data_IF_518411029205
#
_entry.id   IF_518411029205
#
_cell.length_a   1.000
_cell.length_b   1.000
_cell.length_c   1.000
_cell.angle_alpha   90.00
_cell.angle_beta   90.00
_cell.angle_gamma   90.00
#
_symmetry.space_group_name_H-M   'P 1'
#
loop_
_entity.id
_entity.type
_entity.pdbx_description
1 polymer ?
#
# COMPACT_ATOMS: atom_id res chain seq x y z
N UNK A 1 -2.99 -0.96 -21.68
CA UNK A 1 -3.81 -1.36 -20.85
C UNK A 1 -3.92 -0.91 -19.01
N UNK A 2 -1.95 -1.72 -18.32
CA UNK A 2 -1.68 -0.78 -16.79
C UNK A 2 -2.22 0.90 -16.65
N UNK A 3 -1.83 1.35 -17.42
CA UNK A 3 -1.96 2.93 -17.34
C UNK A 3 -3.35 3.33 -17.11
N UNK A 4 -4.47 2.46 -16.77
CA UNK A 4 -5.84 2.67 -17.11
C UNK A 4 -5.98 2.11 -15.72
N UNK A 5 -6.10 1.10 -15.34
CA UNK A 5 -5.45 0.42 -13.94
C UNK A 5 -5.21 1.43 -13.62
N UNK A 6 -4.23 2.04 -13.43
CA UNK A 6 -3.38 2.95 -12.41
C UNK A 6 -4.24 3.66 -12.15
N UNK A 7 -4.61 4.14 -13.24
CA UNK A 7 -5.23 6.00 -12.99
C UNK A 7 -7.18 5.33 -12.48
N UNK A 8 -7.49 4.27 -12.53
CA UNK A 8 -8.81 3.79 -12.08
C UNK A 8 -8.56 3.68 -10.75
N UNK A 9 -7.40 3.46 -10.19
CA UNK A 9 -7.20 2.90 -8.54
C UNK A 9 -6.95 3.79 -7.85
N UNK A 10 -6.59 4.87 -8.70
CA UNK A 10 -5.73 6.28 -7.91
C UNK A 10 -6.81 7.21 -7.89
N UNK A 11 -8.35 7.17 -8.85
CA UNK A 11 -9.21 8.03 -8.69
C UNK A 11 -9.85 7.31 -7.45
N UNK A 12 -10.47 5.57 -7.21
CA UNK A 12 -10.62 5.33 -6.16
C UNK A 12 -10.27 6.07 -4.97
N UNK A 13 -8.71 6.02 -4.57
CA UNK A 13 -8.04 6.28 -3.81
C UNK A 13 -8.64 7.72 -3.42
N UNK A 14 -9.04 8.86 -4.01
CA UNK A 14 -9.16 10.06 -3.66
C UNK A 14 -10.46 10.57 -3.38
N UNK A 15 -11.37 9.72 -3.71
CA UNK A 15 -12.80 9.55 -4.03
C UNK A 15 -13.14 9.41 -2.22
N UNK A 16 -11.74 8.51 -1.64
CA UNK A 16 -12.38 7.47 0.05
C UNK A 16 -10.72 7.49 0.49
N UNK A 17 -10.26 8.70 1.16
CA UNK A 17 -8.84 8.76 1.27
C UNK A 17 -9.18 8.35 2.91
N UNK A 18 -9.99 7.90 3.75
CA UNK A 18 -10.08 7.75 4.90
C UNK A 18 -10.73 6.41 5.10
N UNK A 19 -11.21 5.72 4.09
CA UNK A 19 -11.70 4.17 4.20
C UNK A 19 -10.54 3.23 4.16
N UNK A 20 -10.40 2.98 5.09
CA UNK A 20 -9.27 1.61 5.80
C UNK A 20 -9.28 0.72 4.49
N UNK A 21 -10.51 0.40 4.39
CA UNK A 21 -10.81 -1.11 2.93
C UNK A 21 -9.94 -0.53 1.47
N UNK A 22 -10.15 0.49 1.19
CA UNK A 22 -9.99 1.21 -0.22
C UNK A 22 -8.34 1.51 0.56
N UNK A 23 -8.03 1.90 1.38
CA UNK A 23 -6.73 2.45 1.40
C UNK A 23 -5.30 0.98 1.71
N UNK A 24 -5.84 0.01 2.31
CA UNK A 24 -6.20 -1.24 1.66
C UNK A 24 -5.87 -2.35 0.58
N UNK A 25 -6.81 -1.90 -0.39
CA UNK A 25 -7.02 -2.07 -1.54
C UNK A 25 -5.93 -1.56 -2.62
N UNK A 26 -5.97 -0.24 -2.68
CA UNK A 26 -4.87 0.41 -3.00
C UNK A 26 -3.13 0.09 -2.71
N UNK A 27 -2.97 -0.11 -1.34
CA UNK A 27 -1.81 -0.53 -0.87
C UNK A 27 -1.53 -2.09 -1.84
N UNK A 28 -2.21 -2.71 -1.79
CA UNK A 28 -2.33 -4.03 -2.06
C UNK A 28 -2.17 -4.06 -3.63
N UNK A 29 -2.59 -2.87 -4.45
CA UNK A 29 -2.53 -2.64 -6.15
C UNK A 29 -0.68 -2.14 -6.05
N UNK A 30 -0.61 -1.15 -5.28
CA UNK A 30 1.00 -0.34 -5.76
C UNK A 30 1.81 -1.47 -5.19
N UNK A 31 1.79 -2.70 -3.96
CA UNK A 31 3.02 -3.86 -3.94
C UNK A 31 3.19 -4.88 -4.73
N UNK A 32 1.68 -5.22 -5.44
CA UNK A 32 1.42 -5.96 -7.07
C UNK A 32 2.45 -5.67 -8.03
N UNK A 33 2.98 -4.71 -7.70
CA UNK A 33 3.29 -3.85 -8.96
C UNK A 33 5.20 -3.18 -8.58
N UNK A 34 5.69 -4.17 -7.53
CA UNK A 34 6.94 -3.73 -7.49
C UNK A 34 7.05 -2.23 -6.55
N UNK A 35 6.06 -1.60 -6.29
CA UNK A 35 6.03 -0.31 -5.29
C UNK A 35 5.81 -0.17 -3.87
N UNK A 36 6.59 -1.00 -3.24
CA UNK A 36 6.19 -1.37 -1.75
C UNK A 36 6.32 -0.08 -0.93
N UNK A 37 6.99 0.71 -1.09
CA UNK A 37 7.71 2.05 -0.35
C UNK A 37 6.28 2.77 -0.67
N UNK A 38 5.98 3.44 -1.99
CA UNK A 38 4.63 4.19 -2.50
C UNK A 38 3.62 3.48 -1.95
N UNK A 39 3.03 2.22 -1.78
CA UNK A 39 1.86 1.52 -0.88
C UNK A 39 2.53 1.98 0.30
N UNK A 40 3.28 1.64 0.97
CA UNK A 40 3.32 2.10 2.37
C UNK A 40 3.67 3.69 2.90
N UNK A 41 3.94 4.37 2.29
CA UNK A 41 3.46 5.65 2.51
C UNK A 41 2.51 6.16 2.20
N UNK A 42 1.10 5.10 1.48
CA UNK A 42 0.08 5.87 1.12
C UNK A 42 -0.80 5.04 2.51
N UNK A 43 -0.22 4.05 2.96
CA UNK A 43 -1.15 3.23 4.08
C UNK A 43 -0.70 3.99 5.29
N UNK A 44 0.11 4.77 5.61
CA UNK A 44 0.65 5.68 6.63
C UNK A 44 0.17 7.18 6.60
N UNK A 45 -0.23 7.13 5.45
CA UNK A 45 -1.57 8.07 5.42
C UNK A 45 -2.88 8.75 6.52
N UNK A 46 -3.07 6.90 6.62
CA UNK A 46 -3.89 6.43 7.28
C UNK A 46 -3.79 6.91 9.03
N UNK A 47 -4.70 6.92 9.71
CA UNK A 47 -4.42 7.02 10.97
C UNK A 47 -4.58 5.71 11.68
N UNK A 48 -3.26 5.24 12.13
CA UNK A 48 -3.11 3.96 12.97
C UNK A 48 -4.41 3.37 13.67
N UNK A 49 -5.38 4.33 14.27
CA UNK A 49 -6.32 3.88 14.60
C UNK A 49 -7.27 3.29 14.17
N UNK A 50 -7.42 3.47 12.99
CA UNK A 50 -8.51 3.07 11.76
C UNK A 50 -7.75 1.73 11.25
N UNK A 51 -6.18 1.33 11.52
CA UNK A 51 -5.72 0.15 10.75
C UNK A 51 -6.53 -0.94 11.40
N UNK A 52 -7.49 -2.04 10.09
CA UNK A 52 -7.79 -3.08 10.60
C UNK A 52 -6.83 -4.34 10.40
N UNK A 53 -6.77 -5.44 10.79
CA UNK A 53 -5.73 -6.48 10.67
C UNK A 53 -5.26 -6.72 8.90
N UNK A 54 -6.07 -6.63 8.51
CA UNK A 54 -5.49 -6.42 7.04
C UNK A 54 -4.25 -5.85 6.35
N UNK A 55 -4.48 -4.15 6.92
CA UNK A 55 -3.96 -3.49 6.54
C UNK A 55 -2.30 -3.94 7.42
N UNK A 56 -2.48 -4.24 9.25
CA UNK A 56 -1.41 -4.49 9.34
C UNK A 56 -0.21 -5.35 8.88
N UNK A 57 -1.53 -6.30 8.48
CA UNK A 57 -0.18 -7.99 8.03
C UNK A 57 0.35 -7.18 6.85
N UNK A 58 -0.48 -6.11 5.99
CA UNK A 58 0.51 -5.63 4.90
C UNK A 58 1.07 -4.86 4.93
N UNK A 59 1.32 -4.49 6.07
CA UNK A 59 2.48 -3.31 6.36
C UNK A 59 4.10 -4.35 6.89
N UNK A 60 3.38 -4.99 8.08
CA UNK A 60 4.49 -5.75 8.48
C UNK A 60 5.08 -6.33 7.07
N UNK A 61 4.78 -6.86 6.04
CA UNK A 61 5.06 -7.44 5.08
C UNK A 61 5.93 -6.58 4.62
N UNK A 62 5.11 -5.29 3.87
CA UNK A 62 6.27 -4.56 2.88
C UNK A 62 7.34 -3.57 3.77
N UNK A 63 7.15 -3.83 5.20
CA UNK A 63 8.42 -3.55 5.77
C UNK A 63 9.36 -4.62 6.10
N UNK A 64 8.78 -6.09 5.80
CA UNK A 64 10.01 -6.94 6.30
C UNK A 64 10.94 -7.13 4.76
N UNK A 65 9.81 -7.10 3.71
CA UNK A 65 10.51 -7.30 2.28
C UNK A 65 11.27 -5.86 2.08
N UNK A 66 11.32 -4.55 2.85
CA UNK A 66 12.41 -4.02 2.52
C UNK A 66 13.67 -3.99 3.48
N UNK A 67 13.47 -5.05 4.19
CA UNK A 67 14.53 -5.26 5.13
C UNK A 67 15.47 -6.12 4.23
N UNK A 68 14.59 -7.14 4.20
CA UNK A 68 15.17 -8.10 3.11
C UNK A 68 16.18 -7.75 1.65
N UNK A 69 15.38 -6.44 1.27
CA UNK A 69 15.94 -5.97 -0.15
C UNK A 69 17.26 -5.12 0.11
N UNK A 70 17.31 -4.79 1.30
CA UNK A 70 18.53 -3.95 2.04
C UNK A 70 19.61 -4.74 2.19
N UNK A 71 19.50 -5.31 2.98
CA UNK A 71 20.60 -6.75 3.72
C UNK A 71 20.82 -7.53 2.27
N UNK A 72 20.52 -7.68 0.79
CA UNK A 72 20.74 -8.52 -0.43
C UNK A 72 21.43 -7.74 -0.72
N UNK A 73 21.32 -6.20 -0.58
CA UNK A 73 21.84 -5.46 -1.71
C UNK A 73 23.52 -5.05 -0.66
N UNK A 74 24.16 -5.59 0.18
CA UNK A 74 25.00 -5.51 0.82
C UNK A 74 25.60 -6.56 0.52
#
# INVERSE_FOLDING_TARGET
>A
QRSQADTLMRNLAQQKPDDPEQVYAYGLYLSGHDQERAALAHINSLPRAQWNSNIQELVNRLQSDQVLETANRL
#
